data_IF_637921690792
#
_entry.id   IF_637921690792
#
_cell.length_a   1.000
_cell.length_b   1.000
_cell.length_c   1.000
_cell.angle_alpha   90.00
_cell.angle_beta   90.00
_cell.angle_gamma   90.00
#
_symmetry.space_group_name_H-M   'P 1'
#
loop_
_entity.id
_entity.type
_entity.pdbx_description
1 polymer ?
#
# COMPACT_ATOMS: atom_id res chain seq x y z
N UNK A 1 65.26 15.34 11.85
CA UNK A 1 63.85 14.80 11.45
C UNK A 1 63.27 14.29 12.60
N UNK A 2 62.11 14.66 12.56
CA UNK A 2 60.87 14.25 13.61
C UNK A 2 59.73 14.98 13.50
N UNK A 3 58.95 14.42 12.46
CA UNK A 3 58.00 15.89 12.42
C UNK A 3 56.55 15.01 12.82
N UNK A 4 55.49 15.70 13.90
CA UNK A 4 54.21 15.32 14.32
C UNK A 4 53.56 15.81 13.12
N UNK A 5 52.69 14.57 12.99
CA UNK A 5 51.45 15.08 12.26
C UNK A 5 50.18 13.80 12.98
N UNK A 6 49.26 15.18 13.69
CA UNK A 6 48.19 15.19 14.04
C UNK A 6 47.23 15.48 13.03
N UNK A 7 46.82 14.00 12.29
CA UNK A 7 45.33 14.35 11.75
C UNK A 7 43.89 14.69 12.41
N UNK A 8 43.28 15.34 12.48
CA UNK A 8 42.20 16.16 12.85
C UNK A 8 41.25 15.43 12.05
N UNK A 9 40.30 14.63 11.78
CA UNK A 9 39.38 14.01 11.24
C UNK A 9 37.83 14.51 11.62
N UNK A 10 37.64 16.16 11.38
CA UNK A 10 35.96 16.48 12.02
C UNK A 10 35.65 16.68 10.64
N UNK A 11 35.23 15.66 9.99
CA UNK A 11 34.24 15.47 8.57
C UNK A 11 32.80 16.87 9.19
N UNK A 12 33.24 18.14 8.75
CA UNK A 12 31.87 18.40 9.16
C UNK A 12 30.75 17.95 7.54
N UNK A 13 30.10 17.70 8.22
CA UNK A 13 28.65 17.14 6.99
C UNK A 13 28.51 18.63 6.23
N UNK A 14 27.91 18.41 5.41
CA UNK A 14 27.70 19.61 4.53
C UNK A 14 26.08 20.08 4.91
N UNK A 15 25.87 21.49 5.48
CA UNK A 15 25.18 22.18 5.83
C UNK A 15 23.69 22.32 4.60
N UNK A 16 23.13 20.54 3.98
CA UNK A 16 22.25 21.39 3.61
C UNK A 16 20.46 21.45 3.88
N UNK A 17 20.20 22.78 3.72
CA UNK A 17 19.00 23.71 4.15
C UNK A 17 17.91 22.34 4.11
N UNK A 18 16.64 23.18 4.47
CA UNK A 18 15.41 22.04 4.11
C UNK A 18 14.93 21.87 3.14
N UNK A 19 15.19 20.70 2.08
CA UNK A 19 14.92 20.59 0.56
C UNK A 19 13.23 20.84 0.53
N UNK A 20 12.55 21.94 0.56
CA UNK A 20 10.75 21.97 -0.38
C UNK A 20 10.48 20.75 -0.99
N UNK A 21 9.26 20.17 -0.73
CA UNK A 21 8.41 19.02 -1.52
C UNK A 21 7.87 19.91 -2.44
N UNK A 22 8.22 20.07 -3.75
CA UNK A 22 7.39 19.95 -5.10
C UNK A 22 7.02 18.76 -5.74
N UNK A 23 5.64 18.54 -6.06
CA UNK A 23 5.56 17.37 -7.04
C UNK A 23 4.99 16.06 -6.76
N UNK A 24 4.94 16.23 -5.34
CA UNK A 24 5.07 14.24 -4.83
C UNK A 24 2.95 13.93 -5.30
N UNK A 25 2.91 14.90 -5.69
CA UNK A 25 0.98 14.66 -6.34
C UNK A 25 0.92 14.39 -7.78
N UNK A 26 1.96 13.61 -8.46
CA UNK A 26 2.00 14.27 -9.91
C UNK A 26 1.85 11.86 -9.91
N UNK A 27 0.65 11.73 -10.74
CA UNK A 27 1.10 10.30 -10.72
C UNK A 27 1.94 9.59 -11.87
N UNK A 28 3.28 8.75 -11.50
CA UNK A 28 4.02 8.42 -11.80
C UNK A 28 4.23 7.20 -13.24
N UNK A 29 3.07 6.86 -13.45
CA UNK A 29 2.29 6.20 -14.93
C UNK A 29 2.27 6.53 -16.42
N UNK A 30 1.58 8.21 -16.17
CA UNK A 30 1.25 9.17 -17.09
C UNK A 30 2.18 9.96 -17.39
N UNK A 31 2.87 10.45 -16.61
CA UNK A 31 4.22 11.49 -17.24
C UNK A 31 4.83 10.61 -18.18
N UNK A 32 4.97 11.37 -19.21
CA UNK A 32 5.52 11.01 -20.08
C UNK A 32 7.14 11.35 -19.70
N UNK A 33 7.87 10.01 -20.15
CA UNK A 33 9.45 9.50 -19.38
C UNK A 33 10.57 10.68 -20.07
N UNK A 34 10.27 11.86 -20.07
CA UNK A 34 11.49 12.77 -20.77
C UNK A 34 12.52 13.09 -19.76
N UNK A 35 11.90 13.07 -18.44
CA UNK A 35 12.12 13.80 -17.67
C UNK A 35 13.14 13.58 -16.30
N UNK A 36 13.29 12.39 -16.87
CA UNK A 36 14.39 11.42 -15.88
C UNK A 36 14.12 11.45 -14.22
N UNK A 37 13.47 12.45 -14.29
CA UNK A 37 13.58 12.56 -12.23
C UNK A 37 13.08 11.03 -11.15
N UNK A 38 12.02 10.40 -12.31
CA UNK A 38 12.25 9.26 -11.31
C UNK A 38 12.57 7.72 -12.55
N UNK A 39 14.01 7.75 -11.71
CA UNK A 39 14.94 6.77 -12.46
C UNK A 39 13.97 5.18 -12.32
N UNK A 40 13.64 5.12 -10.52
CA UNK A 40 13.09 3.73 -9.94
C UNK A 40 11.90 4.03 -9.70
N UNK A 41 11.11 2.59 -9.65
CA UNK A 41 9.75 2.44 -9.01
C UNK A 41 9.71 1.89 -7.49
N UNK A 42 8.94 2.26 -6.60
CA UNK A 42 9.45 1.50 -5.34
C UNK A 42 8.53 0.69 -5.30
N UNK A 43 8.10 -0.39 -4.84
CA UNK A 43 7.10 -1.76 -4.96
C UNK A 43 6.88 -2.16 -3.11
N UNK A 44 5.49 -1.77 -2.94
CA UNK A 44 4.86 -2.34 -1.38
C UNK A 44 3.82 -3.74 -1.95
N UNK A 45 4.38 -4.75 -1.69
CA UNK A 45 3.59 -5.91 -1.49
C UNK A 45 3.10 -6.72 -0.53
N UNK A 46 1.66 -6.67 -0.73
CA UNK A 46 0.95 -7.35 0.53
C UNK A 46 0.41 -8.69 0.23
N UNK A 47 1.07 -9.67 1.03
CA UNK A 47 0.40 -11.18 1.50
C UNK A 47 -0.94 -11.26 1.66
N UNK A 48 -2.22 -12.15 1.36
CA UNK A 48 -3.60 -12.33 1.39
C UNK A 48 -3.04 -13.53 2.55
N UNK A 49 -3.91 -13.14 3.64
CA UNK A 49 -4.45 -13.85 4.59
C UNK A 49 -5.17 -13.65 5.61
N UNK A 50 -6.35 -13.03 5.00
CA UNK A 50 -7.93 -13.37 5.76
C UNK A 50 -7.41 -12.64 7.27
N UNK A 51 -7.74 -12.32 8.20
CA UNK A 51 -7.73 -11.89 9.17
C UNK A 51 -5.85 -11.70 9.79
N UNK A 52 -5.07 -12.67 9.39
CA UNK A 52 -3.75 -12.45 9.60
C UNK A 52 -3.49 -11.05 9.23
N UNK A 53 -4.33 -10.48 8.15
CA UNK A 53 -4.17 -9.03 7.44
C UNK A 53 -4.17 -7.85 8.24
N UNK A 54 -4.09 -8.19 9.53
CA UNK A 54 -4.21 -7.39 10.90
C UNK A 54 -2.94 -7.17 10.91
N UNK A 55 -1.69 -8.26 10.85
CA UNK A 55 -0.61 -8.15 11.24
C UNK A 55 -0.07 -7.24 10.47
N UNK A 56 0.23 -7.01 8.89
CA UNK A 56 0.55 -6.56 7.87
C UNK A 56 -0.18 -4.87 8.12
N UNK A 57 -0.86 -4.88 8.48
CA UNK A 57 -1.32 -3.17 9.20
C UNK A 57 -0.60 -2.64 9.89
N UNK A 58 -0.19 -3.52 10.87
CA UNK A 58 0.96 -3.36 12.00
C UNK A 58 1.98 -3.52 11.68
N UNK A 59 2.58 -3.67 10.71
CA UNK A 59 3.96 -3.87 10.37
C UNK A 59 4.08 -2.59 9.38
N UNK A 60 2.92 -2.16 8.47
CA UNK A 60 2.67 -0.78 8.14
C UNK A 60 2.86 0.30 8.68
N UNK A 61 1.94 0.53 9.94
CA UNK A 61 1.59 1.44 11.02
C UNK A 61 3.11 1.71 11.41
N UNK A 62 4.25 0.66 11.84
CA UNK A 62 5.17 0.55 12.40
C UNK A 62 6.47 1.02 11.07
N UNK A 63 6.09 1.17 9.87
CA UNK A 63 7.07 1.60 8.66
C UNK A 63 6.66 2.83 8.64
N UNK A 64 5.85 3.09 8.83
CA UNK A 64 5.22 5.11 8.30
C UNK A 64 5.70 5.48 9.41
N UNK A 65 5.65 5.39 10.94
CA UNK A 65 6.40 5.87 11.94
C UNK A 65 7.64 6.13 11.60
N UNK A 66 8.27 4.97 11.15
CA UNK A 66 9.75 5.11 10.66
C UNK A 66 10.39 5.55 9.62
N UNK A 67 8.93 6.00 9.15
CA UNK A 67 9.37 6.56 7.33
C UNK A 67 9.39 8.22 8.36
N UNK A 68 8.45 8.52 9.05
CA UNK A 68 8.30 9.95 9.76
C UNK A 68 9.43 10.58 10.65
N UNK A 69 9.87 9.34 11.29
CA UNK A 69 10.96 9.83 12.17
C UNK A 69 12.52 9.78 11.47
N UNK A 70 12.32 9.10 9.81
CA UNK A 70 13.98 9.42 9.39
C UNK A 70 13.76 11.19 8.15
N UNK A 71 12.55 11.25 8.17
CA UNK A 71 12.07 12.54 7.54
C UNK A 71 11.94 13.94 8.37
N UNK A 72 12.03 13.87 9.48
CA UNK A 72 12.26 14.65 10.90
C UNK A 72 13.71 14.84 10.73
N UNK A 73 14.44 13.62 11.00
CA UNK A 73 16.05 13.48 11.54
C UNK A 73 16.45 14.35 10.50
N UNK A 74 16.58 14.82 8.93
CA UNK A 74 17.14 15.20 7.84
C UNK A 74 16.08 16.19 7.23
N UNK A 75 15.07 16.55 8.02
CA UNK A 75 14.37 17.97 7.06
C UNK A 75 15.02 19.48 7.66
N UNK A 76 15.55 19.35 8.23
CA UNK A 76 16.79 20.62 8.59
C UNK A 76 15.69 21.99 9.10
N UNK A 77 15.01 21.92 10.20
CA UNK A 77 14.44 22.37 11.22
C UNK A 77 12.54 23.06 10.20
N UNK A 78 12.12 22.29 9.24
CA UNK A 78 10.81 22.23 9.13
C UNK A 78 10.07 22.05 10.04
N UNK A 79 8.82 22.81 9.98
CA UNK A 79 7.79 22.80 11.29
C UNK A 79 6.93 21.31 11.19
N UNK A 80 6.66 21.05 10.09
CA UNK A 80 5.86 19.78 9.84
C UNK A 80 6.11 19.15 8.76
N UNK A 81 6.02 17.68 9.25
CA UNK A 81 6.13 16.32 8.80
C UNK A 81 5.04 15.75 8.32
N UNK A 82 4.26 15.71 7.05
CA UNK A 82 3.54 14.69 6.76
C UNK A 82 3.51 14.36 5.56
N UNK A 83 2.46 13.74 4.94
CA UNK A 83 2.20 13.10 3.39
C UNK A 83 1.74 14.18 3.11
N UNK A 84 0.92 15.20 3.35
CA UNK A 84 -0.02 16.51 2.71
C UNK A 84 0.79 17.52 2.61
N UNK A 85 1.90 17.34 3.50
CA UNK A 85 2.68 18.68 3.77
C UNK A 85 2.86 19.39 1.78
N UNK A 86 3.31 20.75 1.25
CA UNK A 86 2.89 22.01 1.77
C UNK A 86 1.35 21.73 2.39
N UNK A 87 0.13 21.45 1.62
CA UNK A 87 -1.31 21.60 1.88
C UNK A 87 -1.49 21.11 3.03
N UNK A 88 -2.99 21.61 3.92
CA UNK A 88 -3.27 20.97 4.85
C UNK A 88 -4.06 19.63 4.96
N UNK A 89 -3.75 19.47 5.99
CA UNK A 89 -4.28 17.43 6.04
C UNK A 89 -5.95 17.88 6.05
N UNK A 90 -6.21 16.78 5.22
CA UNK A 90 -8.06 16.46 4.47
C UNK A 90 -8.70 15.95 5.71
N UNK A 91 -9.69 17.14 5.49
CA UNK A 91 -10.72 16.48 7.41
C UNK A 91 -11.62 15.08 7.74
N UNK A 92 -11.19 14.43 6.15
CA UNK A 92 -11.58 12.67 6.31
C UNK A 92 -10.61 12.06 7.01
N UNK A 93 -8.93 12.93 6.81
CA UNK A 93 -8.05 11.79 7.73
C UNK A 93 -7.89 11.96 8.74
N UNK A 94 -8.42 13.26 9.49
CA UNK A 94 -8.74 13.72 11.01
C UNK A 94 -9.53 12.97 11.56
N UNK A 95 -10.75 12.14 10.81
CA UNK A 95 -11.21 11.76 11.84
C UNK A 95 -11.65 10.81 12.69
N UNK A 96 -9.91 10.22 12.75
CA UNK A 96 -9.58 9.45 14.31
C UNK A 96 -9.01 10.56 15.07
N UNK A 97 -8.65 11.50 14.99
CA UNK A 97 -7.94 12.78 15.59
C UNK A 97 -9.09 12.90 16.67
N UNK A 98 -10.44 13.00 16.44
CA UNK A 98 -11.57 14.44 17.02
C UNK A 98 -12.28 13.24 18.26
N UNK A 99 -12.21 11.99 18.15
CA UNK A 99 -13.62 11.25 18.91
C UNK A 99 -12.45 10.57 20.28
N UNK A 100 -11.41 10.88 20.28
CA UNK A 100 -10.10 10.12 21.27
C UNK A 100 -9.22 11.20 22.25
N UNK A 101 -10.25 11.96 22.63
CA UNK A 101 -9.68 13.25 23.44
C UNK A 101 -9.35 12.57 24.79
N UNK A 102 -8.63 11.49 25.57
CA UNK A 102 -8.23 10.95 26.19
C UNK A 102 -7.18 10.18 25.90
N UNK A 103 -5.71 10.25 26.15
CA UNK A 103 -4.53 9.64 26.45
C UNK A 103 -4.13 8.90 26.12
N UNK A 104 -3.81 9.26 24.58
CA UNK A 104 -3.12 8.40 23.30
C UNK A 104 -1.56 9.52 23.77
N UNK A 105 -0.16 8.88 23.16
CA UNK A 105 0.95 9.81 23.12
C UNK A 105 0.84 10.36 21.52
N UNK A 106 1.44 11.10 21.57
CA UNK A 106 2.08 12.08 20.38
C UNK A 106 2.19 11.63 18.99
N UNK A 107 3.24 10.08 19.32
CA UNK A 107 3.49 8.97 18.42
C UNK A 107 2.19 8.16 17.63
N UNK A 108 1.61 8.47 18.33
CA UNK A 108 -0.02 7.31 17.52
C UNK A 108 -0.17 8.05 16.42
N UNK A 109 -0.25 9.21 16.08
CA UNK A 109 -0.55 9.99 15.74
C UNK A 109 0.14 10.51 14.32
N UNK A 110 1.48 10.27 14.59
CA UNK A 110 2.36 10.31 13.46
C UNK A 110 2.37 9.80 12.35
N UNK A 111 2.51 8.40 12.32
CA UNK A 111 1.92 7.12 11.45
C UNK A 111 0.91 7.39 10.33
N UNK A 112 -0.59 7.81 11.61
CA UNK A 112 -1.37 8.30 10.43
C UNK A 112 -1.22 9.79 9.52
N UNK A 113 -0.37 10.28 9.56
CA UNK A 113 0.34 11.28 8.78
C UNK A 113 0.92 11.24 7.95
N UNK A 114 1.91 9.76 7.55
CA UNK A 114 2.51 9.63 6.45
C UNK A 114 1.39 8.03 5.94
N UNK A 115 1.57 8.30 4.66
CA UNK A 115 1.10 7.26 3.78
C UNK A 115 1.84 6.50 2.88
N UNK A 116 1.54 5.15 2.92
CA UNK A 116 2.28 4.33 2.21
C UNK A 116 2.48 4.90 0.27
N UNK A 117 1.47 5.88 -0.08
CA UNK A 117 1.32 5.70 -1.66
C UNK A 117 2.27 7.29 -1.70
N UNK A 118 2.92 7.79 -0.35
CA UNK A 118 4.44 9.09 -0.87
C UNK A 118 5.38 8.21 -1.07
N UNK A 119 5.55 7.05 -0.29
CA UNK A 119 6.76 6.49 -0.55
C UNK A 119 6.80 5.38 -1.67
N UNK A 120 5.80 4.61 -2.31
CA UNK A 120 5.54 3.57 -3.10
C UNK A 120 5.26 3.88 -3.96
N UNK A 121 4.95 3.81 -5.32
CA UNK A 121 4.87 4.01 -6.82
C UNK A 121 3.57 2.99 -6.80
N UNK A 122 4.06 1.88 -6.61
CA UNK A 122 3.39 0.88 -6.94
C UNK A 122 2.97 0.12 -5.76
N UNK A 123 1.74 -0.09 -5.60
CA UNK A 123 1.05 -1.15 -4.44
C UNK A 123 0.46 -2.59 -4.84
N UNK A 124 0.95 -3.62 -4.81
CA UNK A 124 0.02 -5.06 -5.04
C UNK A 124 -0.18 -5.69 -3.75
N UNK A 125 -1.49 -6.14 -4.11
CA UNK A 125 -2.30 -6.82 -3.04
C UNK A 125 -2.91 -8.68 -3.09
N UNK A 126 -3.00 -9.05 -2.40
CA UNK A 126 -4.35 -10.24 -2.14
C UNK A 126 -4.56 -10.51 -1.08
N UNK A 127 -6.18 -10.95 -1.43
CA UNK A 127 -6.94 -11.20 -0.09
C UNK A 127 -6.55 -10.88 1.36
N UNK A 128 -7.11 -9.98 1.62
CA UNK A 128 -7.02 -9.42 3.18
C UNK A 128 -8.34 -9.25 4.07
N UNK A 129 -9.06 -9.79 4.89
CA UNK A 129 -10.39 -9.49 5.32
C UNK A 129 -10.41 -8.91 6.79
N UNK A 130 -11.83 -8.22 6.76
CA UNK A 130 -11.49 -7.16 8.21
C UNK A 130 -12.59 -7.71 9.03
N UNK A 131 -13.19 -7.73 10.27
CA UNK A 131 -13.51 -7.78 11.72
C UNK A 131 -15.32 -8.27 11.15
N UNK A 132 -15.90 -6.98 10.34
CA UNK A 132 -17.32 -7.05 9.46
C UNK A 132 -17.43 -8.49 9.32
N UNK A 133 -16.22 -9.09 8.35
CA UNK A 133 -16.22 -9.91 7.03
C UNK A 133 -16.50 -11.50 8.01
N UNK A 134 -15.66 -11.27 8.85
CA UNK A 134 -15.55 -12.90 9.62
C UNK A 134 -16.48 -13.03 10.86
N UNK A 135 -17.35 -11.99 11.21
CA UNK A 135 -17.88 -11.66 12.58
C UNK A 135 -19.03 -12.78 12.87
N UNK A 136 -19.38 -13.18 12.08
CA UNK A 136 -20.80 -14.21 11.69
C UNK A 136 -20.66 -15.09 10.58
N UNK A 137 -20.09 -16.55 11.02
CA UNK A 137 -20.11 -17.47 10.41
C UNK A 137 -21.49 -18.17 9.99
N UNK A 138 -21.59 -18.50 8.74
CA UNK A 138 -22.92 -19.66 8.88
C UNK A 138 -22.57 -20.99 10.04
N UNK A 139 -23.45 -21.60 10.17
CA UNK A 139 -23.55 -22.45 11.59
C UNK A 139 -22.94 -24.10 10.43
N UNK A 140 -24.10 -23.62 9.36
CA UNK A 140 -23.56 -24.76 8.43
C UNK A 140 -23.24 -24.51 7.23
N UNK A 141 -21.80 -25.13 6.63
CA UNK A 141 -20.85 -24.85 5.57
C UNK A 141 -20.51 -25.69 5.32
N UNK A 142 -19.88 -25.63 3.81
CA UNK A 142 -19.29 -26.87 3.26
C UNK A 142 -18.05 -26.93 3.98
N UNK A 143 -17.48 -26.12 4.68
CA UNK A 143 -16.28 -26.27 4.96
C UNK A 143 -16.11 -26.80 6.33
N UNK A 144 -17.42 -27.13 7.47
CA UNK A 144 -17.76 -27.27 8.59
C UNK A 144 -18.16 -28.67 8.03
N UNK A 145 -19.37 -29.33 7.91
CA UNK A 145 -20.46 -30.47 7.16
C UNK A 145 -20.33 -31.10 6.14
N UNK A 146 -19.50 -30.50 5.09
CA UNK A 146 -19.02 -31.19 4.15
C UNK A 146 -19.92 -31.22 3.03
N UNK A 147 -21.44 -31.84 3.29
CA UNK A 147 -22.45 -32.05 2.73
C UNK A 147 -23.05 -30.48 2.17
N UNK A 148 -23.20 -29.38 2.33
CA UNK A 148 -24.20 -28.84 2.05
C UNK A 148 -23.06 -27.52 1.30
N UNK A 149 -23.61 -27.27 -0.11
CA UNK A 149 -22.28 -26.47 -1.08
C UNK A 149 -22.36 -24.82 -0.50
N UNK A 150 -22.73 -24.47 1.12
CA UNK A 150 -22.90 -23.02 1.37
C UNK A 150 -21.48 -22.42 1.70
N UNK A 151 -20.96 -21.28 1.26
CA UNK A 151 -19.81 -20.93 1.39
C UNK A 151 -19.57 -20.70 3.37
N UNK A 152 -18.77 -20.41 3.77
CA UNK A 152 -18.69 -19.72 5.38
C UNK A 152 -19.26 -18.95 5.91
N UNK A 153 -19.14 -18.01 4.85
CA UNK A 153 -19.61 -16.01 5.62
C UNK A 153 -20.62 -15.78 4.22
N UNK A 154 -21.02 -14.85 4.70
CA UNK A 154 -22.22 -14.26 3.54
C UNK A 154 -21.52 -12.75 2.87
N UNK A 155 -21.24 -13.05 1.44
CA UNK A 155 -20.27 -11.68 0.85
C UNK A 155 -21.35 -10.43 0.88
N UNK A 156 -22.63 -10.17 1.44
CA UNK A 156 -23.18 -9.04 1.88
C UNK A 156 -22.52 -8.40 2.85
N UNK A 157 -22.54 -9.03 3.99
CA UNK A 157 -21.20 -8.44 5.08
C UNK A 157 -19.88 -7.39 4.81
N UNK A 158 -19.31 -8.24 3.55
CA UNK A 158 -18.19 -7.91 3.27
C UNK A 158 -18.27 -6.66 2.62
N UNK A 159 -19.06 -7.19 1.28
CA UNK A 159 -19.60 -5.66 0.46
C UNK A 159 -20.13 -4.42 1.63
N UNK A 160 -20.52 -4.59 2.47
CA UNK A 160 -21.26 -3.55 2.96
C UNK A 160 -19.76 -2.71 4.11
N UNK A 161 -19.14 -3.93 4.25
CA UNK A 161 -17.93 -3.49 5.35
C UNK A 161 -16.93 -2.36 3.97
N UNK A 162 -17.06 -3.15 3.22
CA UNK A 162 -15.86 -2.55 1.68
C UNK A 162 -16.87 -1.00 1.33
N UNK A 163 -18.05 -1.08 1.29
CA UNK A 163 -18.92 -0.13 1.14
C UNK A 163 -18.88 1.02 2.26
N UNK A 164 -18.80 1.02 3.56
CA UNK A 164 -18.61 1.52 4.60
C UNK A 164 -17.25 2.02 4.94
N UNK A 165 -16.32 1.66 4.29
CA UNK A 165 -14.65 1.96 4.43
C UNK A 165 -14.88 3.00 3.81
N UNK A 166 -14.89 2.28 1.94
CA UNK A 166 -14.83 3.62 1.06
C UNK A 166 -15.96 4.92 1.43
N UNK A 167 -16.90 4.94 1.78
CA UNK A 167 -18.04 5.64 1.96
C UNK A 167 -17.33 7.00 3.56
N UNK A 168 -16.68 6.14 3.91
CA UNK A 168 -15.48 7.22 5.13
C UNK A 168 -14.51 7.39 4.76
N UNK A 169 -13.73 6.83 3.61
CA UNK A 169 -12.23 6.94 3.39
C UNK A 169 -12.57 7.91 1.80
N UNK A 170 -13.04 7.97 0.80
CA UNK A 170 -13.61 8.25 -0.19
C UNK A 170 -13.71 9.84 -0.20
N UNK A 171 -13.11 10.54 -1.16
CA UNK A 171 -13.40 11.90 -1.57
C UNK A 171 -14.77 11.93 -0.92
N UNK A 172 -15.18 13.32 -0.42
CA UNK A 172 -16.88 13.53 -0.55
C UNK A 172 -17.35 14.09 -2.00
N UNK A 173 -18.19 13.54 -2.57
CA UNK A 173 -18.76 14.33 -4.17
C UNK A 173 -18.70 15.75 -3.35
N UNK A 174 -18.35 17.33 -4.41
CA UNK A 174 -18.39 17.99 -4.32
C UNK A 174 -19.95 18.18 -4.54
N UNK A 175 -20.46 19.56 -3.78
CA UNK A 175 -22.03 19.87 -3.42
C UNK A 175 -22.75 19.78 -4.87
N UNK A 176 -22.39 19.88 -6.14
CA UNK A 176 -22.88 19.49 -7.26
C UNK A 176 -22.82 18.48 -8.23
N UNK A 177 -21.96 17.37 -7.16
CA UNK A 177 -21.85 16.33 -8.11
C UNK A 177 -23.09 15.46 -7.25
N UNK A 178 -24.09 14.75 -8.28
CA UNK A 178 -25.17 13.83 -7.70
C UNK A 178 -24.28 12.72 -6.58
N UNK A 179 -24.92 12.64 -5.37
CA UNK A 179 -24.28 11.32 -4.28
C UNK A 179 -23.95 10.68 -4.37
N UNK A 180 -23.96 9.83 -5.37
CA UNK A 180 -23.74 8.21 -5.89
C UNK A 180 -22.57 8.27 -7.01
N UNK A 181 -22.03 8.12 -7.19
CA UNK A 181 -21.21 8.05 -8.20
C UNK A 181 -20.15 6.94 -7.20
N UNK A 182 -20.13 5.93 -7.36
CA UNK A 182 -19.14 4.91 -6.58
C UNK A 182 -17.55 5.19 -6.89
N UNK A 183 -17.40 5.31 -6.10
CA UNK A 183 -15.36 5.02 -5.82
C UNK A 183 -14.95 4.51 -6.63
N UNK A 184 -14.11 5.37 -8.12
CA UNK A 184 -13.92 4.83 -9.09
C UNK A 184 -12.58 4.00 -8.72
N UNK A 185 -12.45 2.61 -9.34
CA UNK A 185 -10.88 1.78 -8.97
C UNK A 185 -9.75 2.11 -10.20
N UNK A 186 -9.87 3.28 -11.06
CA UNK A 186 -8.88 4.26 -11.62
C UNK A 186 -8.56 4.84 -10.59
N UNK A 187 -6.80 4.73 -10.48
CA UNK A 187 -6.35 5.85 -9.51
C UNK A 187 -6.13 7.35 -10.08
N UNK A 188 -6.70 8.31 -9.38
CA UNK A 188 -6.60 9.60 -9.58
C UNK A 188 -5.02 10.06 -9.96
N UNK A 189 -4.86 11.10 -10.73
CA UNK A 189 -2.92 11.62 -11.32
C UNK A 189 -2.58 12.20 -9.85
N UNK A 190 -1.23 12.08 -9.88
CA UNK A 190 -1.01 11.66 -8.70
C UNK A 190 -0.63 10.99 -7.20
N UNK A 191 -1.36 9.57 -7.63
CA UNK A 191 -1.72 8.48 -6.32
C UNK A 191 -0.95 7.77 -7.00
N UNK A 192 -0.61 6.95 -6.44
CA UNK A 192 0.23 5.41 -6.12
C UNK A 192 -0.71 4.68 -7.24
N UNK A 193 0.19 3.97 -7.79
CA UNK A 193 -0.52 2.68 -8.88
C UNK A 193 -0.72 1.69 -7.36
N UNK A 194 -2.20 1.26 -7.79
CA UNK A 194 -2.71 0.01 -7.61
C UNK A 194 -3.04 -1.15 -8.18
N UNK A 195 -2.47 -2.54 -7.67
CA UNK A 195 -2.50 -3.82 -8.31
C UNK A 195 -3.17 -4.89 -7.40
N UNK A 196 -4.00 -5.27 -7.88
CA UNK A 196 -5.10 -6.49 -6.89
C UNK A 196 -5.07 -7.60 -7.71
N UNK A 197 -4.52 -8.83 -7.37
CA UNK A 197 -4.42 -10.31 -7.59
C UNK A 197 -5.99 -10.61 -7.12
N UNK A 198 -6.68 -11.68 -7.96
CA UNK A 198 -7.66 -12.54 -7.84
C UNK A 198 -7.45 -13.74 -8.70
N UNK A 199 -8.27 -14.93 -8.84
CA UNK A 199 -8.27 -16.49 -9.42
C UNK A 199 -9.52 -16.06 -10.22
N UNK A 200 -9.59 -16.01 -11.67
CA UNK A 200 -10.43 -16.37 -12.83
C UNK A 200 -10.72 -17.96 -12.64
N UNK A 201 -12.22 -18.39 -12.80
CA UNK A 201 -12.46 -19.50 -13.22
C UNK A 201 -13.43 -19.76 -14.70
N UNK A 202 -12.49 -20.23 -15.86
CA UNK A 202 -13.10 -20.09 -17.13
C UNK A 202 -13.59 -21.71 -17.29
N UNK A 203 -15.08 -22.10 -17.12
CA UNK A 203 -15.96 -23.19 -17.15
C UNK A 203 -15.53 -23.15 -18.99
N UNK A 204 -15.11 -24.17 -19.61
CA UNK A 204 -14.93 -24.73 -20.45
C UNK A 204 -15.03 -26.61 -21.00
N UNK A 205 -15.45 -26.58 -22.30
CA UNK A 205 -16.03 -27.80 -22.87
C UNK A 205 -15.17 -29.10 -22.16
N UNK A 206 -14.00 -29.10 -21.96
CA UNK A 206 -13.12 -29.84 -21.18
C UNK A 206 -12.38 -29.80 -19.98
N UNK A 207 -13.47 -28.94 -19.37
CA UNK A 207 -13.52 -28.97 -17.69
C UNK A 207 -13.01 -27.00 -17.27
N UNK A 208 -13.30 -26.97 -16.17
CA UNK A 208 -12.71 -25.61 -15.57
C UNK A 208 -11.41 -26.01 -15.54
N UNK A 209 -10.91 -24.19 -15.77
CA UNK A 209 -9.28 -23.75 -15.74
C UNK A 209 -9.33 -22.85 -14.86
N UNK A 210 -8.19 -22.42 -14.30
CA UNK A 210 -8.04 -21.02 -12.97
C UNK A 210 -7.01 -20.53 -13.63
N UNK A 211 -7.19 -19.20 -13.83
CA UNK A 211 -5.87 -17.93 -14.30
C UNK A 211 -6.34 -17.19 -12.95
N UNK A 212 -4.87 -17.13 -12.99
CA UNK A 212 -4.55 -15.33 -12.12
C UNK A 212 -5.18 -14.39 -12.88
N UNK A 213 -5.80 -13.70 -12.57
CA UNK A 213 -6.10 -12.38 -13.34
C UNK A 213 -6.12 -10.55 -11.96
N UNK A 214 -4.91 -10.00 -12.46
CA UNK A 214 -4.30 -8.73 -12.28
C UNK A 214 -5.87 -7.73 -12.34
N UNK A 215 -5.87 -6.89 -11.67
CA UNK A 215 -6.82 -5.80 -11.21
C UNK A 215 -6.01 -4.42 -11.60
N UNK A 216 -5.90 -3.33 -12.45
CA UNK A 216 -4.68 -2.54 -12.48
C UNK A 216 -5.99 -0.81 -12.14
N UNK A 217 -5.31 -0.24 -11.28
CA UNK A 217 -6.07 1.05 -11.42
C UNK A 217 -5.80 2.02 -12.11
N UNK A 218 -4.55 1.20 -13.41
CA UNK A 218 -4.13 1.99 -14.12
C UNK A 218 -4.56 1.78 -15.62
N UNK A 219 -3.77 2.30 -16.53
CA UNK A 219 -3.81 1.38 -18.12
C UNK A 219 -3.10 1.01 -18.07
N UNK A 220 -3.20 -0.20 -18.89
CA UNK A 220 -2.05 -1.02 -19.21
C UNK A 220 -2.41 -1.90 -20.59
N UNK A 221 -1.59 -2.60 -21.03
CA UNK A 221 -1.37 -2.99 -22.56
C UNK A 221 -2.37 -4.46 -22.52
N UNK A 222 -2.17 -4.76 -21.62
CA UNK A 222 -2.59 -6.70 -21.02
C UNK A 222 -4.19 -5.92 -20.02
N UNK A 223 -4.62 -4.79 -20.49
CA UNK A 223 -5.50 -4.29 -19.61
C UNK A 223 -6.94 -5.40 -20.34
N UNK A 224 -7.08 -6.25 -19.98
CA UNK A 224 -8.78 -7.10 -20.51
C UNK A 224 -10.01 -5.77 -20.68
N UNK A 225 -10.70 -5.68 -21.14
CA UNK A 225 -11.94 -5.13 -21.85
C UNK A 225 -12.92 -5.47 -20.26
N UNK A 226 -12.59 -5.54 -19.50
CA UNK A 226 -13.40 -5.76 -18.21
C UNK A 226 -13.90 -4.37 -17.63
N UNK A 227 -15.07 -4.22 -17.89
CA UNK A 227 -15.68 -2.90 -16.73
C UNK A 227 -16.20 -3.76 -15.76
N UNK A 228 -15.68 -2.88 -14.39
CA UNK A 228 -15.33 -3.31 -13.33
C UNK A 228 -16.46 -1.95 -12.97
N UNK A 229 -17.34 -2.74 -12.22
CA UNK A 229 -18.37 -1.16 -11.74
C UNK A 229 -18.01 -0.83 -10.67
N UNK A 230 -16.32 -0.93 -9.95
CA UNK A 230 -16.18 0.23 -8.76
C UNK A 230 -15.01 -0.72 -7.94
N UNK A 231 -14.28 -0.06 -6.98
CA UNK A 231 -13.59 -0.29 -6.27
C UNK A 231 -14.07 -1.92 -4.93
N UNK A 232 -15.28 -1.60 -4.83
CA UNK A 232 -16.02 -2.54 -4.21
C UNK A 232 -15.81 -4.54 -4.90
N UNK A 233 -16.23 -4.36 -5.98
CA UNK A 233 -15.96 -5.52 -6.94
C UNK A 233 -14.40 -6.10 -6.97
N UNK A 234 -13.43 -4.74 -7.02
CA UNK A 234 -11.98 -5.90 -7.02
C UNK A 234 -11.46 -6.30 -5.73
N UNK A 235 -12.09 -5.74 -4.47
CA UNK A 235 -12.00 -5.70 -3.14
C UNK A 235 -12.59 -7.11 -2.91
N UNK A 236 -13.72 -7.04 -3.47
CA UNK A 236 -14.07 -8.26 -3.28
C UNK A 236 -13.52 -9.63 -3.93
N UNK A 237 -13.59 -9.50 -5.19
CA UNK A 237 -12.81 -10.19 -6.22
C UNK A 237 -11.61 -11.16 -5.24
N UNK A 238 -10.32 -9.49 -5.01
CA UNK A 238 -9.23 -10.24 -4.14
C UNK A 238 -9.52 -10.50 -2.94
N UNK A 239 -10.77 -10.82 -2.22
CA UNK A 239 -10.77 -11.40 -0.80
C UNK A 239 -11.27 -12.49 -0.70
N UNK A 240 -12.15 -12.34 -1.87
CA UNK A 240 -12.68 -14.25 -2.09
C UNK A 240 -12.28 -15.61 -2.10
N UNK A 241 -11.82 -15.97 -0.84
CA UNK A 241 -11.18 -17.73 -0.31
C UNK A 241 -11.70 -18.38 -0.92
N UNK A 242 -11.79 -19.43 -1.71
CA UNK A 242 -13.21 -20.42 -2.54
C UNK A 242 -13.19 -21.07 -0.83
N UNK A 243 -14.43 -21.41 -0.95
CA UNK A 243 -15.15 -22.16 0.51
C UNK A 243 -15.52 -21.58 1.31
N UNK A 244 -15.18 -19.97 1.39
CA UNK A 244 -15.23 -19.14 2.59
C UNK A 244 -16.24 -17.85 1.96
N UNK A 245 -16.75 -17.11 0.82
CA UNK A 245 -17.14 -16.55 0.08
C UNK A 245 -17.63 -17.21 -1.19
N UNK A 246 -19.19 -16.79 -1.64
CA UNK A 246 -19.29 -16.98 -3.31
C UNK A 246 -18.27 -16.41 -4.37
N UNK A 247 -17.98 -16.99 -5.21
CA UNK A 247 -17.32 -16.47 -6.00
C UNK A 247 -18.01 -15.65 -7.00
N UNK A 248 -17.10 -14.63 -7.94
CA UNK A 248 -17.74 -13.54 -8.66
C UNK A 248 -17.66 -14.70 -9.53
N UNK A 249 -18.56 -14.60 -10.30
CA UNK A 249 -19.28 -15.25 -11.73
C UNK A 249 -18.49 -13.72 -12.73
N UNK A 250 -17.87 -13.58 -13.75
CA UNK A 250 -17.48 -12.56 -15.05
C UNK A 250 -17.17 -13.55 -16.04
N UNK A 251 -17.68 -13.56 -16.87
CA UNK A 251 -17.64 -13.84 -18.70
C UNK A 251 -15.79 -13.27 -19.22
N UNK A 252 -15.34 -14.40 -19.61
CA UNK A 252 -13.68 -13.37 -20.07
C UNK A 252 -13.16 -14.49 -21.53
N UNK A 253 -12.47 -13.68 -22.16
CA UNK A 253 -12.08 -13.96 -23.48
C UNK A 253 -10.40 -13.77 -23.50
N UNK A 254 -9.90 -14.21 -22.65
CA UNK A 254 -8.31 -13.86 -22.32
C UNK A 254 -7.22 -15.30 -22.05
N UNK A 255 -6.43 -15.87 -22.96
CA UNK A 255 -5.25 -16.79 -21.99
C UNK A 255 -4.43 -16.19 -21.73
N UNK A 256 -3.99 -16.71 -20.67
CA UNK A 256 -2.28 -16.19 -20.17
C UNK A 256 -2.40 -17.17 -18.60
N UNK A 257 -1.41 -17.69 -18.32
CA UNK A 257 -0.84 -18.62 -17.04
C UNK A 257 -0.28 -17.76 -16.51
N UNK A 258 -0.73 -17.41 -14.76
CA UNK A 258 0.09 -16.83 -13.42
C UNK A 258 -0.33 -17.90 -12.25
N UNK A 259 1.06 -18.06 -11.60
CA UNK A 259 0.81 -18.69 -10.78
C UNK A 259 -0.34 -18.51 -9.33
N UNK A 260 -0.65 -19.82 -8.71
CA UNK A 260 -1.11 -19.48 -7.42
C UNK A 260 -0.88 -18.69 -5.90
N UNK A 261 -0.13 -17.69 -5.98
CA UNK A 261 0.61 -17.09 -5.27
C UNK A 261 -0.25 -16.14 -4.41
N UNK A 262 -0.04 -16.81 -3.14
CA UNK A 262 -0.49 -15.37 -1.93
C UNK A 262 0.11 -14.11 -1.38
N UNK A 263 1.17 -14.20 -2.15
CA UNK A 263 2.40 -13.57 -2.55
C UNK A 263 2.46 -12.64 -3.74
N UNK A 264 2.02 -11.70 -3.73
CA UNK A 264 2.27 -10.62 -5.01
C UNK A 264 3.25 -10.16 -5.72
N UNK A 265 4.73 -10.53 -4.77
CA UNK A 265 5.49 -9.79 -4.83
C UNK A 265 6.34 -9.53 -6.20
N UNK A 266 6.78 -11.14 -6.61
CA UNK A 266 7.10 -11.44 -8.64
C UNK A 266 6.44 -10.32 -9.30
N UNK A 267 5.11 -10.56 -9.13
CA UNK A 267 4.14 -9.79 -10.11
C UNK A 267 4.32 -8.79 -10.01
N UNK A 268 3.83 -7.75 -9.00
CA UNK A 268 4.42 -6.61 -9.12
C UNK A 268 5.64 -5.97 -9.52
N UNK A 269 6.52 -6.66 -9.61
CA UNK A 269 7.98 -6.29 -9.77
C UNK A 269 7.68 -6.73 -11.67
N UNK A 270 7.27 -7.91 -12.17
CA UNK A 270 6.98 -7.96 -13.50
C UNK A 270 6.16 -6.76 -14.44
N UNK A 271 5.03 -6.51 -13.16
CA UNK A 271 4.40 -5.23 -13.50
C UNK A 271 5.36 -3.62 -13.73
N UNK A 272 6.06 -3.51 -12.82
CA UNK A 272 7.01 -2.37 -13.28
C UNK A 272 8.04 -2.83 -13.93
N UNK A 273 8.45 -3.80 -14.20
CA UNK A 273 9.46 -4.17 -15.40
C UNK A 273 8.38 -4.26 -17.13
N UNK A 274 7.66 -4.35 -16.89
CA UNK A 274 6.70 -4.22 -18.16
C UNK A 274 6.28 -2.74 -18.55
N UNK A 275 6.17 -2.08 -17.58
CA UNK A 275 5.79 -0.99 -17.53
C UNK A 275 7.07 0.23 -18.00
N UNK A 276 7.76 0.22 -17.20
CA UNK A 276 9.05 1.18 -17.27
C UNK A 276 10.34 0.52 -17.94
N UNK A 277 10.67 -0.72 -17.72
CA UNK A 277 11.39 -1.53 -17.89
C UNK A 277 12.73 -1.80 -16.35
N UNK A 278 13.28 -3.02 -16.73
CA UNK A 278 13.81 -3.77 -15.56
C UNK A 278 15.17 -3.14 -14.63
N UNK A 279 15.53 -2.07 -15.30
CA UNK A 279 16.82 -1.24 -14.73
C UNK A 279 15.44 -0.08 -13.69
N UNK A 280 14.33 -0.43 -13.87
CA UNK A 280 13.60 0.88 -12.93
C UNK A 280 12.98 0.80 -12.09
N UNK A 281 13.04 -0.70 -11.61
CA UNK A 281 13.04 -1.42 -10.50
C UNK A 281 13.75 -1.01 -8.80
N UNK A 282 12.75 0.01 -7.91
CA UNK A 282 13.44 0.62 -6.67
C UNK A 282 13.09 -0.38 -5.86
N UNK A 283 12.82 0.24 -4.44
CA UNK A 283 12.58 -0.40 -3.37
C UNK A 283 11.47 -1.44 -3.50
N UNK A 284 11.80 -3.03 -2.88
CA UNK A 284 10.94 -3.81 -3.02
C UNK A 284 10.26 -3.86 -1.54
N UNK A 285 9.32 -3.60 -0.88
CA UNK A 285 8.72 -4.42 0.53
C UNK A 285 7.92 -5.39 -0.01
N UNK A 286 8.14 -6.56 1.11
CA UNK A 286 7.03 -7.42 0.79
C UNK A 286 6.83 -7.67 2.46
N UNK A 287 5.64 -7.55 2.74
CA UNK A 287 5.00 -7.41 3.56
C UNK A 287 4.17 -9.03 4.40
N UNK A 288 4.64 -10.13 5.04
CA UNK A 288 3.90 -10.66 4.98
C UNK A 288 2.63 -11.09 5.97
N UNK A 289 2.17 -12.18 6.26
CA UNK A 289 1.02 -12.51 7.09
C UNK A 289 1.36 -13.23 8.58
N UNK A 290 2.85 -13.34 9.05
CA UNK A 290 3.38 -14.24 10.22
C UNK A 290 2.90 -15.74 10.29
N UNK A 291 2.37 -16.24 8.55
CA UNK A 291 2.13 -17.78 8.96
C UNK A 291 3.33 -18.55 9.30
N UNK A 292 3.10 -19.22 10.51
CA UNK A 292 3.74 -20.22 11.31
C UNK A 292 4.00 -21.60 10.06
N UNK A 293 5.46 -21.80 10.02
CA UNK A 293 6.24 -22.60 9.29
C UNK A 293 5.19 -23.92 9.61
N UNK A 294 4.04 -24.32 9.36
CA UNK A 294 3.67 -25.82 9.17
C UNK A 294 4.85 -26.96 9.30
N UNK A 295 4.55 -27.87 10.14
CA UNK A 295 5.48 -29.10 10.41
C UNK A 295 5.41 -29.44 9.18
N UNK A 296 6.77 -29.88 8.73
CA UNK A 296 6.70 -30.53 7.26
C UNK A 296 5.63 -31.28 6.89
N UNK A 297 5.41 -31.19 6.04
CA UNK A 297 4.13 -32.27 5.52
C UNK A 297 2.88 -31.72 5.16
N UNK A 298 2.46 -30.54 5.38
CA UNK A 298 1.39 -29.41 5.08
C UNK A 298 2.09 -28.30 3.79
N UNK A 299 0.55 -28.30 2.65
CA UNK A 299 1.04 -27.37 1.72
C UNK A 299 1.29 -25.91 1.80
N UNK A 300 3.02 -25.87 2.37
CA UNK A 300 3.25 -24.46 2.46
C UNK A 300 4.35 -23.89 1.50
N UNK A 301 4.83 -24.70 0.38
CA UNK A 301 5.77 -24.85 0.03
C UNK A 301 6.08 -24.19 -0.65
N UNK A 302 4.57 -22.73 -1.35
CA UNK A 302 4.91 -22.28 -2.58
C UNK A 302 5.56 -20.92 -1.72
N UNK A 303 5.10 -20.26 -0.88
CA UNK A 303 5.20 -18.92 0.01
C UNK A 303 6.74 -18.85 0.28
N UNK A 304 7.74 -19.69 -0.09
CA UNK A 304 9.06 -19.45 0.09
C UNK A 304 10.00 -19.87 -0.99
N UNK A 305 8.88 -19.90 -1.78
CA UNK A 305 9.70 -19.78 -3.60
C UNK A 305 9.62 -18.63 -3.95
N UNK A 306 8.73 -17.49 -3.45
CA UNK A 306 8.80 -16.28 -3.82
C UNK A 306 10.08 -15.69 -3.43
N UNK A 307 10.40 -15.60 -2.31
CA UNK A 307 11.32 -14.49 -1.78
C UNK A 307 12.50 -15.58 -1.67
N UNK A 308 12.92 -17.10 -1.95
CA UNK A 308 14.14 -17.53 -2.47
C UNK A 308 14.38 -17.02 -3.74
N UNK A 309 13.58 -16.84 -4.56
CA UNK A 309 13.63 -16.87 -5.92
C UNK A 309 14.21 -15.40 -6.18
N UNK A 310 13.71 -14.17 -5.34
CA UNK A 310 13.92 -13.17 -5.24
C UNK A 310 15.27 -12.95 -4.67
N UNK A 311 16.04 -13.71 -3.73
CA UNK A 311 17.33 -13.62 -3.19
C UNK A 311 18.05 -13.92 -4.25
N UNK A 312 18.00 -14.73 -5.25
CA UNK A 312 18.76 -15.39 -5.98
C UNK A 312 19.20 -14.51 -7.41
N UNK A 313 18.09 -13.37 -7.34
CA UNK A 313 17.89 -12.52 -8.39
C UNK A 313 18.67 -10.94 -8.17
N UNK A 314 19.32 -11.31 -6.65
CA UNK A 314 20.61 -10.32 -6.46
C UNK A 314 19.43 -9.29 -6.38
N UNK A 315 18.39 -8.67 -6.15
CA UNK A 315 18.09 -7.23 -5.73
C UNK A 315 18.48 -6.69 -4.61
N UNK A 316 18.99 -5.77 -4.69
CA UNK A 316 20.00 -5.52 -3.18
C UNK A 316 18.97 -4.48 -2.36
N UNK A 317 17.98 -3.93 -2.53
CA UNK A 317 17.05 -3.40 -1.60
C UNK A 317 15.29 -3.84 -1.54
N UNK A 318 15.87 -5.27 -1.36
CA UNK A 318 14.41 -6.07 -0.85
C UNK A 318 14.42 -6.99 0.33
N UNK A 319 13.12 -6.04 0.75
CA UNK A 319 12.92 -6.21 2.25
C UNK A 319 11.55 -7.17 2.43
N UNK A 320 11.38 -8.60 3.23
CA UNK A 320 10.59 -9.31 3.59
C UNK A 320 10.63 -9.16 4.70
N UNK A 321 9.23 -8.42 5.32
CA UNK A 321 8.59 -8.22 6.45
C UNK A 321 7.45 -9.05 7.00
N UNK A 322 8.30 -9.86 7.91
CA UNK A 322 7.45 -11.61 8.34
C UNK A 322 7.77 -12.21 9.13
N UNK A 323 7.44 -12.70 10.47
CA UNK A 323 7.67 -13.67 11.40
C UNK A 323 8.10 -15.10 10.91
N UNK A 324 9.20 -15.18 11.33
CA UNK A 324 9.69 -16.66 10.65
C UNK A 324 9.36 -17.72 11.70
N UNK A 325 8.76 -17.07 12.71
CA UNK A 325 8.30 -18.30 13.81
C UNK A 325 6.67 -18.12 13.30
N UNK A 326 6.54 -17.55 12.92
CA UNK A 326 4.91 -17.24 12.64
C UNK A 326 3.74 -17.33 13.62
N UNK A 327 2.65 -17.27 13.68
CA UNK A 327 1.44 -17.29 13.95
C UNK A 327 0.94 -18.64 13.98
N UNK A 328 0.63 -19.63 14.80
CA UNK A 328 -0.64 -20.40 15.12
C UNK A 328 -1.90 -20.13 14.88
N UNK A 329 -2.20 -19.81 13.68
CA UNK A 329 -3.95 -19.02 13.93
C UNK A 329 -4.33 -18.99 12.43
N UNK A 330 -5.49 -19.89 12.33
CA UNK A 330 -6.29 -19.55 11.20
C UNK A 330 -6.62 -18.62 10.15
N UNK A 331 -7.30 -18.66 9.09
CA UNK A 331 -7.15 -17.33 8.11
C UNK A 331 -8.73 -17.10 8.39
N UNK A 332 -9.41 -17.63 9.69
CA UNK A 332 -10.79 -16.87 9.99
C UNK A 332 -10.86 -17.29 11.43
N UNK A 333 -9.80 -17.80 12.06
CA UNK A 333 -10.02 -18.01 13.48
C UNK A 333 -10.43 -16.77 13.92
N UNK A 334 -12.11 -16.34 14.65
CA UNK A 334 -12.86 -15.06 14.69
C UNK A 334 -12.79 -15.28 16.48
N UNK A 335 -12.70 -15.16 17.17
CA UNK A 335 -13.02 -15.99 18.60
C UNK A 335 -12.83 -14.99 19.32
N UNK A 336 -13.87 -14.48 20.57
CA UNK A 336 -15.41 -15.35 20.88
C UNK A 336 -15.98 -14.63 19.91
N UNK A 337 -17.15 -16.16 19.02
CA UNK A 337 -18.01 -15.17 18.07
C UNK A 337 -19.36 -16.33 18.15
N UNK A 338 -19.83 -16.76 19.28
CA UNK A 338 -20.83 -17.12 19.90
C UNK A 338 -22.13 -16.02 19.90
N UNK A 339 -23.08 -16.46 19.66
CA UNK A 339 -24.57 -15.66 19.49
C UNK A 339 -24.26 -15.03 20.86
N UNK A 340 -24.31 -15.27 22.33
CA UNK A 340 -23.94 -14.69 23.65
C UNK A 340 -22.92 -14.11 23.58
N UNK A 341 -22.30 -13.94 22.97
CA UNK A 341 -20.69 -12.93 22.60
C UNK A 341 -21.20 -11.34 22.47
N UNK A 342 -20.78 -10.45 23.83
CA UNK A 342 -21.17 -9.22 23.23
C UNK A 342 -20.44 -8.86 22.04
N UNK A 343 -20.33 -7.87 21.22
CA UNK A 343 -20.12 -7.62 19.73
C UNK A 343 -18.49 -7.06 19.71
N UNK A 344 -18.29 -6.38 20.90
CA UNK A 344 -17.16 -5.49 21.94
C UNK A 344 -16.35 -6.73 22.09
N UNK A 345 -16.58 -7.54 22.30
CA UNK A 345 -15.69 -9.13 22.40
C UNK A 345 -15.19 -9.81 21.38
N UNK A 346 -15.94 -9.67 20.30
CA UNK A 346 -15.93 -10.60 19.21
C UNK A 346 -14.46 -10.36 18.65
N UNK A 347 -13.61 -11.52 18.18
CA UNK A 347 -12.60 -11.58 17.58
C UNK A 347 -11.49 -11.08 18.64
N UNK A 348 -11.60 -10.50 19.71
CA UNK A 348 -10.47 -10.27 21.07
C UNK A 348 -9.29 -11.28 20.69
N UNK A 349 -9.47 -12.47 20.53
CA UNK A 349 -8.22 -13.31 21.10
C UNK A 349 -7.52 -13.21 20.27
N UNK A 350 -7.74 -13.56 18.77
CA UNK A 350 -7.15 -13.29 17.41
C UNK A 350 -6.68 -12.62 17.13
N UNK A 351 -6.88 -11.03 17.37
CA UNK A 351 -6.59 -9.98 17.06
C UNK A 351 -5.31 -9.50 18.44
N UNK A 352 -5.43 -10.01 19.79
CA UNK A 352 -5.13 -9.85 20.58
C UNK A 352 -3.37 -10.93 20.40
N UNK A 353 -3.83 -12.03 19.93
CA UNK A 353 -2.78 -12.79 19.70
C UNK A 353 -2.39 -12.74 18.31
N UNK A 354 -2.38 -11.47 17.48
CA UNK A 354 -1.92 -10.98 16.02
C UNK A 354 -0.64 -9.98 17.44
N UNK A 355 -1.35 -9.44 17.94
CA UNK A 355 -0.88 -7.60 18.63
C UNK A 355 0.48 -8.29 19.30
N UNK A 356 0.35 -9.55 20.16
CA UNK A 356 1.12 -9.52 21.01
C UNK A 356 2.32 -10.24 20.43
N UNK A 357 1.91 -10.95 18.99
CA UNK A 357 3.17 -11.79 18.07
C UNK A 357 3.33 -10.34 16.98
N UNK A 358 2.89 -9.69 16.85
CA UNK A 358 3.35 -8.52 16.62
C UNK A 358 4.81 -7.57 17.26
N UNK A 359 4.12 -7.61 18.58
CA UNK A 359 5.06 -6.75 19.17
C UNK A 359 6.19 -7.52 19.66
N UNK A 360 6.21 -8.66 19.89
CA UNK A 360 7.58 -9.66 20.06
C UNK A 360 8.71 -9.68 18.98
N UNK A 361 7.91 -9.26 17.61
CA UNK A 361 9.14 -9.59 16.32
C UNK A 361 9.30 -8.14 16.18
N UNK A 362 8.33 -7.28 16.79
CA UNK A 362 8.70 -5.55 16.12
C UNK A 362 10.04 -5.01 17.65
N UNK A 363 10.21 -5.82 18.37
CA UNK A 363 10.80 -6.32 19.48
C UNK A 363 12.39 -6.75 19.31
N UNK A 364 12.31 -7.24 18.22
CA UNK A 364 13.86 -7.90 17.63
C UNK A 364 14.64 -7.01 17.30
N UNK A 365 15.72 -6.97 17.65
CA UNK A 365 17.11 -6.50 16.76
C UNK A 365 17.17 -6.38 15.01
N UNK A 366 16.80 -7.62 14.66
CA UNK A 366 16.47 -7.68 13.13
C UNK A 366 15.66 -7.12 12.38
N UNK A 367 14.52 -7.01 13.16
CA UNK A 367 12.92 -6.61 12.39
C UNK A 367 13.62 -5.18 12.67
N UNK A 368 13.65 -4.60 13.91
CA UNK A 368 14.00 -3.16 13.81
C UNK A 368 15.12 -2.51 13.14
N UNK A 369 16.43 -3.12 12.94
CA UNK A 369 16.87 -2.71 11.63
C UNK A 369 16.67 -2.29 10.51
N UNK A 370 16.37 -4.24 10.06
CA UNK A 370 14.99 -3.82 9.03
C UNK A 370 14.23 -3.01 8.53
N UNK A 371 12.89 -2.61 9.44
CA UNK A 371 12.18 -1.73 9.49
C UNK A 371 12.79 -0.01 9.39
N UNK A 372 13.96 -0.10 9.70
CA UNK A 372 14.78 1.58 9.46
C UNK A 372 15.47 1.47 8.47
N UNK A 373 16.18 0.56 7.80
CA UNK A 373 16.95 0.11 6.60
C UNK A 373 16.02 0.57 5.51
N UNK A 374 14.65 -0.28 5.71
CA UNK A 374 13.33 0.37 4.39
C UNK A 374 13.51 1.59 4.88
N UNK A 375 13.42 2.23 5.65
CA UNK A 375 12.44 3.60 5.52
C UNK A 375 13.97 4.95 5.53
N UNK A 376 14.76 4.53 5.75
CA UNK A 376 16.18 5.29 4.95
C UNK A 376 16.03 5.01 3.51
N UNK A 377 15.61 4.19 3.36
CA UNK A 377 16.12 3.52 1.58
C UNK A 377 14.98 4.18 0.92
N UNK A 378 13.83 4.07 1.29
CA UNK A 378 12.45 4.76 1.14
C UNK A 378 12.98 6.18 1.24
N UNK A 379 13.21 6.62 2.31
CA UNK A 379 13.42 8.09 2.21
C UNK A 379 14.77 8.88 1.24
N UNK A 380 15.93 8.31 1.09
CA UNK A 380 16.96 8.46 -0.12
C UNK A 380 16.22 8.25 -1.21
N UNK A 381 15.22 7.34 -1.56
CA UNK A 381 14.68 7.76 -3.09
C UNK A 381 13.95 9.00 -3.14
N UNK A 382 12.95 9.06 -2.10
CA UNK A 382 11.98 10.84 -2.22
C UNK A 382 13.34 11.22 -2.11
N UNK A 383 14.29 11.40 -1.86
CA UNK A 383 15.30 12.50 -0.98
C UNK A 383 15.69 12.88 -2.48
N UNK A 384 16.68 11.73 -3.42
CA UNK A 384 17.27 11.32 -4.01
C UNK A 384 16.95 12.34 -6.05
N UNK A 385 15.28 12.15 -5.44
CA UNK A 385 14.29 12.06 -6.52
C UNK A 385 14.13 13.89 -6.47
N UNK A 386 14.65 14.51 -5.62
CA UNK A 386 14.59 15.98 -5.37
C UNK A 386 15.85 16.58 -5.56
N UNK A 387 16.87 15.94 -6.02
CA UNK A 387 17.73 16.52 -6.48
C UNK A 387 18.00 17.38 -7.59
N UNK A 388 17.28 17.22 -8.41
CA UNK A 388 16.66 18.58 -9.59
C UNK A 388 15.89 19.40 -8.69
N UNK A 389 15.59 19.39 -7.63
CA UNK A 389 15.87 20.90 -6.76
C UNK A 389 16.15 21.88 -6.97
N UNK A 390 15.87 22.83 -8.16
CA UNK A 390 16.40 23.81 -8.63
C UNK A 390 17.33 24.46 -7.37
N UNK A 391 18.56 24.83 -7.49
CA UNK A 391 19.41 25.64 -5.83
C UNK A 391 18.67 26.47 -6.34
N UNK A 392 18.18 27.25 -6.51
CA UNK A 392 17.72 28.58 -6.98
C UNK A 392 16.30 28.46 -7.55
N UNK A 393 15.49 29.78 -7.84
CA UNK A 393 14.55 29.74 -8.41
C UNK A 393 14.94 30.31 -10.17
N UNK A 394 16.34 31.15 -10.21
CA UNK A 394 17.19 30.97 -11.59
C UNK A 394 17.49 29.86 -12.29
N UNK A 395 17.71 28.77 -11.25
CA UNK A 395 18.04 27.45 -12.35
C UNK A 395 16.15 26.70 -12.83
N UNK A 396 15.53 26.70 -11.53
CA UNK A 396 14.10 26.17 -12.43
C UNK A 396 13.50 27.39 -13.48
N UNK A 397 13.36 28.85 -13.18
CA UNK A 397 13.19 29.57 -14.40
C UNK A 397 14.38 29.43 -16.09
N UNK A 398 15.25 28.58 -15.88
CA UNK A 398 16.60 28.68 -16.99
C UNK A 398 15.95 27.12 -17.72
N UNK A 399 15.93 25.76 -16.76
CA UNK A 399 14.97 24.62 -17.18
C UNK A 399 13.08 25.38 -17.73
N UNK A 400 12.59 25.96 -17.26
CA UNK A 400 11.60 25.86 -17.24
C UNK A 400 11.45 27.11 -19.08
N UNK A 401 12.39 27.63 -19.12
CA UNK A 401 12.82 28.22 -20.49
C UNK A 401 12.95 27.49 -21.56
N UNK A 402 14.25 26.35 -21.24
CA UNK A 402 14.48 25.07 -21.84
C UNK A 402 14.00 24.56 -22.15
N UNK A 403 12.94 23.78 -21.67
CA UNK A 403 12.17 23.03 -21.82
C UNK A 403 10.73 22.78 -21.90
N UNK A 404 10.18 23.73 -20.92
CA UNK A 404 9.06 24.20 -20.76
C UNK A 404 7.98 25.61 -21.91
N UNK A 405 8.94 26.34 -22.17
CA UNK A 405 8.45 27.91 -22.85
C UNK A 405 7.81 27.30 -24.22
N UNK A 406 8.11 26.32 -24.81
CA UNK A 406 7.37 26.29 -26.57
C UNK A 406 6.18 25.39 -26.44
N UNK A 407 5.60 24.77 -25.39
CA UNK A 407 4.53 24.32 -25.14
C UNK A 407 3.20 25.36 -25.08
N UNK A 408 2.26 24.96 -25.68
CA UNK A 408 0.93 25.93 -25.62
C UNK A 408 0.38 25.40 -23.88
N UNK A 409 0.10 26.70 -23.60
CA UNK A 409 -0.22 26.84 -22.03
C UNK A 409 0.81 26.60 -20.58
N UNK A 410 2.30 26.51 -21.55
CA UNK A 410 3.26 26.84 -20.11
C UNK A 410 3.19 27.80 -19.75
N UNK A 411 3.35 29.10 -19.79
CA UNK A 411 3.07 29.91 -18.66
C UNK A 411 2.33 29.95 -17.49
N UNK A 412 1.05 29.10 -17.86
CA UNK A 412 -0.34 28.85 -16.65
C UNK A 412 0.29 27.92 -15.76
N UNK A 413 1.42 26.86 -15.82
CA UNK A 413 1.99 26.13 -15.03
C UNK A 413 3.61 26.27 -14.32
N UNK A 414 4.17 27.84 -15.06
CA UNK A 414 5.30 28.10 -14.16
C UNK A 414 5.06 28.70 -13.24
N UNK A 415 3.94 29.63 -12.87
CA UNK A 415 3.89 30.06 -11.46
C UNK A 415 2.08 29.45 -11.43
N UNK A 416 1.53 28.40 -10.27
CA UNK A 416 0.48 28.41 -10.69
C UNK A 416 -0.08 29.98 -9.33
N UNK A 417 -1.13 31.02 -10.18
CA UNK A 417 -1.65 31.60 -9.37
C UNK A 417 -2.97 30.98 -9.18
N UNK A 418 -2.81 30.00 -8.03
CA UNK A 418 -4.04 29.55 -7.63
C UNK A 418 -4.69 31.01 -6.35
N UNK A 419 -5.97 31.06 -7.60
CA UNK A 419 -6.99 31.97 -7.17
C UNK A 419 -7.40 31.66 -5.70
N UNK A 420 -6.56 32.81 -4.62
CA UNK A 420 -7.91 33.04 -3.42
C UNK A 420 -9.00 33.26 -3.66
N UNK A 421 -9.82 32.15 -3.18
CA UNK A 421 -11.06 32.24 -2.87
C UNK A 421 -11.36 33.59 -1.75
N UNK A 422 -11.37 34.96 -2.53
CA UNK A 422 -12.08 36.16 -1.63
C UNK A 422 -13.20 35.75 -1.93
N UNK A 423 -13.80 35.73 -0.54
CA UNK A 423 -14.79 35.85 0.21
C UNK A 423 -15.34 36.94 -0.28
N UNK A 424 -16.71 37.31 -0.94
CA UNK A 424 -17.14 38.93 -0.96
C UNK A 424 -17.71 38.63 0.50
N UNK A 425 -17.14 40.64 0.34
CA UNK A 425 -17.38 40.89 2.00
C UNK A 425 -18.86 41.23 1.97
N UNK A 426 -19.63 40.84 2.73
CA UNK A 426 -20.56 41.14 2.99
C UNK A 426 -21.28 42.54 3.68
N UNK A 427 -21.92 43.01 2.62
CA UNK A 427 -22.70 44.29 3.10
C UNK A 427 -24.28 43.98 3.30
#
# INVERSE_FOLDING_TARGET
MNGTISEDLSHVAPEFGPLPRYNTGFSTILGNDQNGHWSERNLLSLDGGGIRGYWSLLVLERLMQAIGDEERKQGGGQERFDSFHPEPLPDYVTQRVLERSNQRRENDLDAQSFLPCHSFDVICGSSTGSQRIFGKPRWVSQRSIGIVRWPKYNAVCMEEAFKDVTQRRGEKPSPNQHAATSPLFPTSRGTCSMSATTMLRTEGKRGSSKKLHLFRSYNHKNRDDISYDGEIQVARAATAAPLYFTELQYKFNSEDRFGLTNNPTLLGIQEIENLFGQDRVGVILSVGIARDNEKPGKKGILHRHVANSLKRQTRPYYWRLNDKNGLDLELDDWKPNGWFTRESLRGHKPLEKITNGFNAWAMRWESIQMIQQTAEQLFRCLSNECQDAYSSRGKFNDHWREFHEGYENADRYRDPEFTVWVYPAAN
#
